data_IF_496995370256
#
_entry.id   IF_496995370256
#
_cell.length_a   1.000
_cell.length_b   1.000
_cell.length_c   1.000
_cell.angle_alpha   90.00
_cell.angle_beta   90.00
_cell.angle_gamma   90.00
#
_symmetry.space_group_name_H-M   'P 1'
#
loop_
_entity.id
_entity.type
_entity.pdbx_description
1 polymer ?
#
# COMPACT_ATOMS: atom_id res chain seq x y z
N UNK A 1 20.80 10.70 13.65
CA UNK A 1 21.52 10.16 12.42
C UNK A 1 20.38 9.98 11.42
N UNK A 2 20.23 10.96 10.56
CA UNK A 2 19.49 11.28 9.83
C UNK A 2 20.05 10.26 8.60
N UNK A 3 19.09 9.15 8.34
CA UNK A 3 19.29 8.50 7.07
C UNK A 3 18.52 9.22 5.99
N UNK A 4 19.25 10.21 5.10
CA UNK A 4 19.43 10.81 4.27
C UNK A 4 18.90 9.25 2.48
N UNK A 5 18.59 8.92 2.66
CA UNK A 5 18.21 7.77 1.62
C UNK A 5 17.71 8.82 0.09
N UNK A 6 18.43 9.03 -0.46
CA UNK A 6 18.29 9.40 -2.02
C UNK A 6 17.35 8.36 -2.80
N UNK A 7 16.27 8.20 -2.42
CA UNK A 7 15.50 7.46 -3.14
C UNK A 7 14.73 8.35 -4.33
N UNK A 8 15.58 7.27 -5.57
CA UNK A 8 15.61 7.38 -6.53
C UNK A 8 14.26 6.98 -7.10
N UNK A 9 13.15 7.72 -6.44
CA UNK A 9 11.52 6.73 -6.82
C UNK A 9 11.15 7.42 -8.48
N UNK A 10 12.14 6.75 -9.17
CA UNK A 10 11.38 7.23 -10.73
C UNK A 10 10.33 5.62 -10.65
N UNK A 11 9.02 6.03 -10.62
CA UNK A 11 8.45 5.27 -11.23
C UNK A 11 8.31 4.30 -12.68
N UNK A 12 9.17 3.35 -12.75
CA UNK A 12 9.21 2.76 -13.78
C UNK A 12 7.86 2.05 -14.57
N UNK A 13 7.13 2.57 -15.14
CA UNK A 13 6.06 2.06 -15.91
C UNK A 13 6.31 1.64 -17.57
N UNK A 14 6.13 -0.25 -16.94
CA UNK A 14 6.39 -1.23 -17.94
C UNK A 14 4.72 -1.73 -18.43
N UNK A 15 4.85 -1.68 -19.09
CA UNK A 15 3.54 -2.44 -20.32
C UNK A 15 4.02 -4.02 -20.64
N UNK A 16 3.11 -5.16 -20.37
CA UNK A 16 3.76 -6.16 -20.79
C UNK A 16 2.61 -7.22 -20.76
N UNK A 17 2.38 -7.41 -21.91
CA UNK A 17 1.54 -8.49 -22.98
C UNK A 17 1.59 -9.84 -22.42
N UNK A 18 -0.16 -9.96 -21.98
CA UNK A 18 -0.59 -11.50 -21.80
C UNK A 18 -0.71 -11.82 -23.11
N UNK A 19 0.20 -13.24 -24.02
CA UNK A 19 -0.47 -13.83 -25.05
C UNK A 19 -1.95 -14.39 -25.07
N UNK A 20 -2.60 -14.13 -25.94
CA UNK A 20 -3.89 -14.84 -25.99
C UNK A 20 -5.26 -14.76 -25.05
N UNK A 21 -5.78 -14.01 -25.11
CA UNK A 21 -7.12 -13.87 -24.91
C UNK A 21 -7.61 -12.47 -24.98
N UNK A 22 -8.79 -12.55 -25.50
CA UNK A 22 -9.91 -11.25 -25.62
C UNK A 22 -10.07 -10.38 -24.28
N UNK A 23 -10.06 -9.21 -24.89
CA UNK A 23 -10.11 -7.53 -23.83
C UNK A 23 -8.21 -7.96 -23.16
N UNK A 24 -8.05 -6.32 -23.72
CA UNK A 24 -6.27 -6.42 -23.19
C UNK A 24 -6.15 -5.86 -21.67
N UNK A 25 -5.56 -6.52 -21.45
CA UNK A 25 -5.43 -5.92 -19.71
C UNK A 25 -3.51 -5.05 -19.79
N UNK A 26 -3.86 -4.24 -19.04
CA UNK A 26 -2.30 -3.60 -19.04
C UNK A 26 -1.55 -3.46 -17.44
N UNK A 27 -0.77 -4.15 -17.25
CA UNK A 27 -0.06 -4.13 -16.05
C UNK A 27 0.70 -2.97 -15.68
N UNK A 28 0.55 -2.22 -14.56
CA UNK A 28 1.60 -1.44 -14.27
C UNK A 28 2.18 -1.67 -13.23
N UNK A 29 3.37 -1.59 -13.23
CA UNK A 29 4.61 -2.17 -12.10
C UNK A 29 5.11 -0.49 -11.53
N UNK A 30 4.69 -0.51 -10.41
CA UNK A 30 5.77 0.33 -9.47
C UNK A 30 6.38 0.14 -8.71
N UNK A 31 8.08 0.63 -8.27
CA UNK A 31 9.28 -0.09 -7.64
C UNK A 31 9.52 1.16 -6.22
N UNK A 32 9.39 1.01 -5.18
CA UNK A 32 10.16 1.71 -4.45
C UNK A 32 11.11 1.08 -3.70
N UNK A 33 12.66 1.75 -3.30
CA UNK A 33 13.42 1.34 -2.57
C UNK A 33 13.55 -0.21 -2.99
N UNK A 34 13.79 -0.34 -4.01
CA UNK A 34 14.41 -1.86 -5.28
C UNK A 34 12.84 -2.79 -4.67
N UNK A 35 11.94 -2.36 -4.11
CA UNK A 35 10.60 -3.56 -3.85
C UNK A 35 9.93 -3.11 -5.00
N UNK A 36 9.40 -4.01 -6.54
CA UNK A 36 8.41 -4.11 -7.14
C UNK A 36 6.94 -4.11 -7.15
N UNK A 37 5.68 -3.94 -7.19
CA UNK A 37 4.51 -4.05 -6.96
C UNK A 37 3.79 -3.93 -8.56
N UNK A 38 3.41 -5.06 -8.47
CA UNK A 38 2.26 -4.99 -10.00
C UNK A 38 1.10 -4.98 -9.70
N UNK A 39 0.35 -4.48 -11.12
CA UNK A 39 -1.21 -3.85 -10.53
C UNK A 39 -1.41 -4.66 -11.66
N UNK A 40 -2.43 -5.51 -12.52
CA UNK A 40 -3.27 -5.68 -13.45
C UNK A 40 -4.03 -4.58 -13.57
N UNK A 41 -4.44 -3.37 -14.32
CA UNK A 41 -5.48 -2.75 -14.61
C UNK A 41 -6.53 -3.42 -15.15
N UNK A 42 -7.74 -3.22 -15.52
CA UNK A 42 -8.90 -4.10 -16.14
C UNK A 42 -9.30 -2.70 -17.41
N UNK A 43 -8.34 -2.28 -17.99
CA UNK A 43 -9.02 -1.46 -19.09
C UNK A 43 -8.21 -1.93 -20.91
N UNK A 44 -8.97 -1.99 -21.56
CA UNK A 44 -8.51 -2.10 -22.83
C UNK A 44 -7.57 -1.57 -23.10
N UNK A 45 -6.59 -2.20 -24.31
CA UNK A 45 -5.38 -1.48 -24.59
C UNK A 45 -4.47 -2.34 -25.66
N UNK A 46 -4.31 -1.54 -26.82
CA UNK A 46 -3.97 -2.71 -27.97
C UNK A 46 -1.91 -1.89 -28.03
N UNK A 47 -1.40 -2.74 -28.03
CA UNK A 47 0.08 -2.56 -27.34
C UNK A 47 0.75 -2.63 -29.01
N UNK A 48 1.83 -1.77 -29.74
CA UNK A 48 2.82 -2.18 -30.31
C UNK A 48 3.92 -1.40 -29.43
N UNK A 49 4.82 -1.76 -28.04
CA UNK A 49 5.97 -1.08 -27.90
C UNK A 49 6.70 -0.36 -26.82
N UNK A 50 5.25 0.01 -26.05
CA UNK A 50 5.51 0.46 -24.35
C UNK A 50 6.32 1.72 -24.87
N UNK A 51 6.50 2.12 -26.05
CA UNK A 51 6.25 4.27 -26.45
C UNK A 51 5.85 3.39 -27.54
N UNK A 52 5.04 3.75 -28.59
CA UNK A 52 4.26 4.08 -29.54
C UNK A 52 5.11 4.70 -30.33
N UNK A 53 6.29 4.34 -31.58
CA UNK A 53 6.79 5.22 -32.57
C UNK A 53 5.92 5.13 -34.06
N UNK A 54 4.79 5.74 -33.95
CA UNK A 54 3.57 5.55 -35.03
C UNK A 54 3.05 6.99 -35.40
N UNK A 55 2.62 7.34 -36.03
CA UNK A 55 1.74 8.86 -36.65
C UNK A 55 0.43 8.92 -36.10
N UNK A 56 -0.29 8.15 -35.30
CA UNK A 56 -1.60 8.42 -35.07
C UNK A 56 -1.99 8.45 -33.76
N UNK A 57 -3.37 9.59 -33.92
CA UNK A 57 -3.63 10.17 -32.97
C UNK A 57 -4.15 9.65 -31.49
N UNK A 58 -4.25 8.06 -31.70
CA UNK A 58 -4.31 7.10 -30.85
C UNK A 58 -2.97 7.01 -29.67
N UNK A 59 -1.88 7.33 -30.50
CA UNK A 59 -0.62 7.42 -29.43
C UNK A 59 -0.32 8.57 -28.56
N UNK A 60 -1.10 9.23 -29.06
CA UNK A 60 -1.00 11.10 -28.06
C UNK A 60 -2.13 10.81 -26.99
N UNK A 61 -3.28 10.26 -27.00
CA UNK A 61 -4.60 10.41 -25.99
C UNK A 61 -3.55 8.83 -24.99
N UNK A 62 -2.99 8.24 -25.44
CA UNK A 62 -2.51 6.74 -24.79
C UNK A 62 -1.59 7.87 -23.71
N UNK A 63 -0.39 8.41 -24.18
CA UNK A 63 1.06 8.91 -23.45
C UNK A 63 0.35 10.20 -22.45
N UNK A 64 -0.75 10.63 -22.70
CA UNK A 64 -1.49 11.46 -22.18
C UNK A 64 -2.07 10.99 -20.67
N UNK A 65 -2.74 9.79 -20.66
CA UNK A 65 -2.85 9.12 -20.36
C UNK A 65 -2.20 8.84 -19.33
N UNK A 66 -1.18 8.22 -19.61
CA UNK A 66 0.01 7.71 -18.78
C UNK A 66 0.89 8.56 -18.10
N UNK A 67 0.83 9.84 -18.44
CA UNK A 67 1.42 11.16 -17.91
C UNK A 67 0.83 11.60 -16.86
N UNK A 68 -0.83 11.95 -17.37
CA UNK A 68 -1.67 11.80 -16.09
C UNK A 68 -1.55 11.13 -15.25
N UNK A 69 -1.59 9.95 -15.30
CA UNK A 69 -1.13 8.27 -13.94
C UNK A 69 0.27 9.09 -13.42
N UNK A 70 0.80 9.24 -14.13
CA UNK A 70 2.19 9.70 -13.66
C UNK A 70 1.95 10.84 -12.81
N UNK A 71 1.39 11.69 -12.95
CA UNK A 71 0.83 13.06 -12.44
C UNK A 71 0.32 12.72 -11.18
N UNK A 72 -0.75 12.33 -10.90
CA UNK A 72 -1.65 11.62 -9.88
C UNK A 72 -0.74 10.90 -8.77
N UNK A 73 -0.01 10.08 -9.18
CA UNK A 73 0.85 9.04 -8.31
C UNK A 73 1.86 9.91 -7.87
N UNK A 74 2.66 10.97 -8.07
CA UNK A 74 3.28 11.94 -7.92
C UNK A 74 2.79 13.00 -6.83
N UNK A 75 1.81 13.53 -6.92
CA UNK A 75 0.73 13.95 -6.14
C UNK A 75 0.78 13.27 -5.13
N UNK A 76 0.14 12.04 -4.80
CA UNK A 76 -0.42 11.44 -3.61
C UNK A 76 0.78 10.70 -3.32
N UNK A 77 2.17 10.91 -3.19
CA UNK A 77 3.30 10.59 -3.14
C UNK A 77 3.79 11.44 -2.24
N UNK A 78 3.32 13.03 -2.54
CA UNK A 78 4.14 14.38 -2.16
C UNK A 78 3.48 14.68 -0.96
N UNK A 79 1.63 14.44 -1.02
CA UNK A 79 0.86 14.17 0.03
C UNK A 79 1.38 13.58 1.01
N UNK A 80 1.51 12.25 1.24
CA UNK A 80 2.22 11.58 1.94
C UNK A 80 3.22 12.13 2.34
N UNK A 81 4.17 12.22 1.93
CA UNK A 81 5.84 12.62 2.60
C UNK A 81 5.17 13.97 3.10
N UNK A 82 4.87 14.97 2.99
CA UNK A 82 4.25 16.25 3.83
C UNK A 82 3.33 15.91 5.23
N UNK A 83 2.60 15.11 4.96
CA UNK A 83 2.31 13.88 6.31
C UNK A 83 3.12 13.35 7.03
N UNK A 84 4.94 13.30 6.65
CA UNK A 84 5.40 12.53 7.06
C UNK A 84 5.49 11.16 7.29
N UNK A 85 4.35 10.13 6.15
CA UNK A 85 4.02 9.38 6.00
C UNK A 85 4.94 8.11 5.14
N UNK A 86 5.12 7.44 5.68
CA UNK A 86 6.30 6.55 4.59
C UNK A 86 5.42 6.00 3.66
N UNK A 87 6.35 5.97 2.59
CA UNK A 87 6.03 5.63 1.20
C UNK A 87 6.59 3.91 0.68
N UNK A 88 5.62 3.49 0.18
CA UNK A 88 5.61 2.14 -0.12
C UNK A 88 5.67 2.14 -1.51
N UNK A 89 5.67 0.97 -2.02
CA UNK A 89 5.42 0.60 -3.48
C UNK A 89 3.72 -0.24 -3.57
N UNK A 90 3.41 -0.88 -2.43
CA UNK A 90 2.04 -1.05 -2.10
C UNK A 90 0.61 0.26 -2.19
N UNK A 91 1.52 0.89 -1.42
CA UNK A 91 0.56 2.35 -1.20
C UNK A 91 0.31 3.01 -2.54
N UNK A 92 1.43 3.12 -3.46
CA UNK A 92 1.14 3.20 -4.67
C UNK A 92 0.67 2.69 -5.50
N UNK A 93 0.79 1.47 -5.45
CA UNK A 93 -0.15 0.64 -5.98
C UNK A 93 -2.09 0.11 -5.49
N UNK A 94 -2.05 0.68 -4.34
CA UNK A 94 -3.23 0.83 -4.00
C UNK A 94 -4.04 1.53 -4.38
N UNK A 95 -3.06 3.27 -4.26
CA UNK A 95 -3.35 4.42 -4.88
C UNK A 95 -4.26 4.19 -6.52
N UNK A 96 -3.65 3.34 -7.00
CA UNK A 96 -3.73 3.11 -8.44
C UNK A 96 -4.67 1.84 -8.44
N UNK A 97 -5.25 0.97 -7.72
CA UNK A 97 -6.15 0.74 -7.45
C UNK A 97 -7.89 0.83 -7.04
N UNK A 98 -7.38 2.02 -6.27
CA UNK A 98 -8.86 3.37 -5.64
C UNK A 98 -9.24 2.61 -4.55
N UNK A 99 -7.85 1.89 -4.13
CA UNK A 99 -8.20 1.35 -2.53
C UNK A 99 -7.51 2.08 -1.44
N UNK A 100 -8.47 2.48 -0.83
CA UNK A 100 -8.21 3.08 0.90
C UNK A 100 -7.16 2.46 1.80
N UNK A 101 -6.14 2.21 1.86
CA UNK A 101 -5.30 1.38 3.12
C UNK A 101 -5.75 2.18 4.63
N UNK A 102 -6.20 1.38 4.87
CA UNK A 102 -6.55 1.60 6.71
C UNK A 102 -4.66 1.69 6.89
N UNK A 103 -4.11 2.66 7.91
CA UNK A 103 -2.51 2.26 8.21
C UNK A 103 -3.09 2.12 9.85
N UNK A 104 -3.58 1.25 10.20
CA UNK A 104 -3.52 0.71 11.68
C UNK A 104 -2.47 0.60 12.07
N UNK A 105 -1.98 0.43 13.38
CA UNK A 105 -0.95 -0.19 14.14
C UNK A 105 -1.42 -0.98 14.34
N UNK A 106 -0.10 -2.08 15.17
CA UNK A 106 -0.02 -3.43 15.35
C UNK A 106 -0.51 -2.96 16.56
N UNK A 107 -0.55 -2.02 17.41
CA UNK A 107 -1.02 -2.31 18.82
C UNK A 107 -2.13 -1.28 18.87
N UNK A 108 -2.52 -0.96 17.94
CA UNK A 108 -4.12 -0.14 18.15
C UNK A 108 -5.28 -1.17 17.43
N UNK A 109 -5.08 -2.20 16.71
CA UNK A 109 -6.18 -3.21 16.35
C UNK A 109 -6.12 -4.08 17.68
N UNK A 110 -5.56 -4.12 18.75
CA UNK A 110 -5.98 -4.80 20.22
C UNK A 110 -6.63 -3.97 20.77
N UNK A 111 -7.14 -2.32 20.27
CA UNK A 111 -7.82 -1.84 20.95
C UNK A 111 -9.68 -2.36 21.37
N UNK A 112 -10.24 -2.49 20.02
CA UNK A 112 -11.55 -2.82 19.76
C UNK A 112 -11.59 -4.39 20.55
N UNK A 113 -10.94 -5.43 20.13
CA UNK A 113 -11.37 -6.47 20.78
C UNK A 113 -10.86 -6.72 22.23
N UNK A 114 -9.90 -5.99 23.23
CA UNK A 114 -10.05 -5.76 24.09
C UNK A 114 -11.16 -5.52 24.88
N UNK A 115 -11.63 -4.06 24.02
CA UNK A 115 -13.12 -3.33 24.41
C UNK A 115 -14.00 -4.03 24.53
N UNK A 116 -14.20 -4.95 23.39
CA UNK A 116 -15.45 -6.04 23.44
C UNK A 116 -14.93 -7.18 24.50
N UNK A 117 -14.38 -7.35 24.52
CA UNK A 117 -14.21 -8.47 25.58
C UNK A 117 -14.35 -8.38 26.79
N UNK A 118 -14.24 -6.66 27.16
CA UNK A 118 -14.38 -5.99 28.49
C UNK A 118 -15.82 -6.09 28.99
N UNK A 119 -16.47 -6.00 27.91
CA UNK A 119 -18.35 -5.49 27.48
C UNK A 119 -18.42 -7.04 27.81
N UNK A 120 -18.17 -8.24 27.07
CA UNK A 120 -18.61 -9.05 27.20
C UNK A 120 -18.24 -9.68 28.70
N UNK A 121 -17.40 -9.48 29.58
CA UNK A 121 -17.08 -9.86 30.79
C UNK A 121 -18.07 -9.13 31.94
N UNK A 122 -18.39 -8.12 31.44
CA UNK A 122 -19.71 -7.33 32.08
C UNK A 122 -20.68 -7.97 31.79
N UNK A 123 -21.32 -8.31 30.92
CA UNK A 123 -22.49 -9.18 30.51
C UNK A 123 -22.45 -10.80 30.88
N UNK A 124 -21.35 -10.89 31.05
CA UNK A 124 -20.90 -12.27 32.09
C UNK A 124 -21.18 -13.54 31.52
N UNK A 125 -20.75 -13.30 29.69
CA UNK A 125 -20.46 -13.68 28.66
C UNK A 125 -18.97 -14.37 29.02
N UNK A 126 -18.01 -13.37 29.18
CA UNK A 126 -16.82 -14.01 29.50
C UNK A 126 -16.37 -14.00 30.71
N UNK A 127 -15.43 -14.90 30.72
CA UNK A 127 -14.56 -14.88 32.46
C UNK A 127 -13.70 -13.25 32.56
N UNK A 128 -13.42 -12.79 33.48
CA UNK A 128 -12.66 -11.95 33.86
C UNK A 128 -11.16 -12.09 33.08
N UNK A 129 -10.81 -13.45 33.49
CA UNK A 129 -9.62 -14.12 32.93
C UNK A 129 -8.95 -14.40 31.80
N UNK A 130 -9.99 -14.15 30.45
CA UNK A 130 -10.56 -13.76 29.36
C UNK A 130 -9.84 -12.84 29.12
N UNK A 131 -10.26 -11.56 29.11
CA UNK A 131 -10.20 -10.17 28.99
C UNK A 131 -8.74 -9.58 29.56
N UNK A 132 -7.94 -10.71 31.03
CA UNK A 132 -6.94 -10.45 31.44
C UNK A 132 -5.73 -10.68 30.12
N UNK A 133 -6.18 -12.07 29.88
CA UNK A 133 -5.35 -12.63 28.52
C UNK A 133 -4.98 -11.73 27.57
N UNK A 134 -6.28 -11.00 26.87
CA UNK A 134 -6.46 -10.29 25.64
C UNK A 134 -5.40 -9.04 26.03
N UNK A 135 -5.65 -8.77 27.31
CA UNK A 135 -4.53 -7.75 27.42
C UNK A 135 -3.06 -7.64 28.04
N UNK A 136 -2.91 -9.23 28.54
CA UNK A 136 -1.47 -9.47 28.43
C UNK A 136 -1.12 -10.01 26.96
N UNK A 137 -1.77 -10.15 25.74
CA UNK A 137 -1.25 -10.37 24.49
C UNK A 137 -1.08 -9.12 24.53
N UNK A 138 -1.37 -8.13 24.13
CA UNK A 138 -1.36 -6.98 23.43
C UNK A 138 0.00 -6.55 24.51
N UNK A 139 0.50 -6.82 25.86
CA UNK A 139 1.61 -6.24 26.47
C UNK A 139 2.88 -6.96 25.77
N UNK A 140 2.87 -8.23 25.57
CA UNK A 140 3.64 -9.24 25.15
C UNK A 140 4.21 -8.79 23.61
N UNK A 141 3.22 -8.42 23.28
CA UNK A 141 3.88 -7.64 21.55
C UNK A 141 4.16 -6.35 21.27
N UNK A 142 3.31 -5.61 22.52
CA UNK A 142 3.74 -3.76 22.70
C UNK A 142 6.03 -4.07 23.22
N UNK A 143 5.76 -4.93 24.09
CA UNK A 143 7.85 -5.45 24.68
C UNK A 143 8.43 -6.03 23.51
N UNK A 144 7.79 -6.51 23.04
CA UNK A 144 8.34 -7.24 21.73
C UNK A 144 8.81 -6.16 20.86
N UNK A 145 7.82 -5.23 20.25
CA UNK A 145 8.25 -4.28 19.24
C UNK A 145 9.33 -3.24 19.81
N UNK A 146 8.82 -3.03 21.18
CA UNK A 146 10.17 -1.65 21.53
C UNK A 146 11.39 -2.49 21.93
N UNK A 147 11.45 -4.27 22.05
CA UNK A 147 12.30 -5.08 22.16
C UNK A 147 13.27 -4.83 20.73
N UNK A 148 12.64 -5.15 19.91
CA UNK A 148 13.34 -5.82 18.42
C UNK A 148 12.97 -4.27 17.44
N UNK A 149 12.81 -3.47 17.84
CA UNK A 149 12.49 -2.31 16.67
C UNK A 149 12.71 -0.96 17.17
N UNK A 150 12.76 -1.08 18.84
CA UNK A 150 13.31 0.10 19.09
C UNK A 150 11.88 1.23 18.90
N UNK A 151 10.63 0.77 18.88
CA UNK A 151 9.34 2.26 18.92
C UNK A 151 8.13 1.50 19.87
N UNK A 152 7.51 2.30 19.99
CA UNK A 152 6.57 1.99 20.37
C UNK A 152 5.16 1.62 20.30
N UNK A 153 5.25 1.69 18.56
CA UNK A 153 4.38 0.76 18.01
C UNK A 153 4.73 0.73 16.55
N UNK A 154 3.95 -0.07 15.56
CA UNK A 154 4.72 -0.06 14.23
C UNK A 154 3.48 -0.42 13.42
N UNK A 155 3.29 0.31 12.23
CA UNK A 155 2.48 -0.07 11.25
C UNK A 155 1.77 -1.19 10.33
N UNK A 156 0.69 -1.27 10.05
CA UNK A 156 0.91 -2.54 9.50
C UNK A 156 1.59 -2.34 7.85
N UNK A 157 3.05 -2.85 7.42
CA UNK A 157 3.25 -2.79 5.75
C UNK A 157 2.35 -3.70 4.95
N UNK A 158 1.44 -3.07 4.55
CA UNK A 158 1.00 -4.07 3.30
C UNK A 158 1.69 -4.16 2.17
#
# INVERSE_FOLDING_TARGET
MLNYVRAELCPLLFLKERKKQDNSYCDVRITVDNIPKEASTRRQWDQKEGKTVGTKKDTKTLNAVLESLTTKINSYKTELFNKVIPVSSVDLINFVKGRSIKRNKVLEEFFEPNEEIKVLVKKKEYSKGTHTRYVTARSHVKDFIKHKFQRDDIEFTA
#
